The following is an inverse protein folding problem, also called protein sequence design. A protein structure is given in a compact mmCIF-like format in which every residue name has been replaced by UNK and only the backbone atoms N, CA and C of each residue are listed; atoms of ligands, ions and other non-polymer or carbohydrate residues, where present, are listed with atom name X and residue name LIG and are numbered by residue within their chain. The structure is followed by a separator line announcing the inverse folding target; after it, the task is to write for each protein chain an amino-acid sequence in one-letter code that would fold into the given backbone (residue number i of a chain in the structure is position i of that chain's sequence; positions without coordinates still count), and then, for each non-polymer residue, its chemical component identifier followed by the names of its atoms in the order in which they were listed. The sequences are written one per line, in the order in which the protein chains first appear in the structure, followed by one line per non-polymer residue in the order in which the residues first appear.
data_IF_854266319486
#
_entry.id   IF_854266319486
#
_cell.length_a   1.000
_cell.length_b   1.000
_cell.length_c   1.000
_cell.angle_alpha   90.00
_cell.angle_beta   90.00
_cell.angle_gamma   90.00
#
_symmetry.space_group_name_H-M   'P 1'
#
loop_
_entity.id
_entity.type
_entity.pdbx_description
1 polymer ?
#
# COMPACT_ATOMS: atom_id res chain seq x y z
N UNK A 1 -47.46 0.41 -10.90
CA UNK A 1 -46.65 0.37 -10.31
C UNK A 1 -47.06 0.89 -8.57
N UNK A 2 -46.22 -0.19 -7.94
CA UNK A 2 -46.93 -0.53 -6.72
C UNK A 2 -46.41 -0.23 -5.28
N UNK A 3 -47.40 0.59 -4.65
CA UNK A 3 -47.03 1.28 -3.15
C UNK A 3 -45.51 0.48 -2.16
N UNK A 4 -45.27 -0.37 -2.55
CA UNK A 4 -43.93 -0.79 -2.16
C UNK A 4 -42.88 -0.59 -2.51
N UNK A 5 -42.72 -0.08 -3.65
CA UNK A 5 -41.65 0.44 -4.37
C UNK A 5 -41.79 2.09 -3.45
N UNK A 6 -42.47 2.64 -3.43
CA UNK A 6 -42.48 4.05 -3.50
C UNK A 6 -41.73 4.18 -1.55
N UNK A 7 -42.79 3.33 -1.05
CA UNK A 7 -42.13 3.28 0.35
C UNK A 7 -41.11 2.91 0.70
N UNK A 8 -40.11 2.34 -0.21
CA UNK A 8 -38.62 2.22 0.21
C UNK A 8 -37.58 3.36 -0.69
N UNK A 9 -38.41 3.99 -1.18
CA UNK A 9 -37.76 4.96 -1.95
C UNK A 9 -37.74 6.59 -0.75
N UNK A 10 -38.78 6.39 -0.25
CA UNK A 10 -38.94 7.35 1.29
C UNK A 10 -38.02 7.32 2.39
N UNK A 11 -37.29 6.37 2.15
CA UNK A 11 -36.36 6.14 3.52
C UNK A 11 -34.86 6.36 3.14
N UNK A 12 -34.05 7.01 1.94
CA UNK A 12 -33.18 7.43 1.76
C UNK A 12 -32.47 8.85 2.39
N UNK A 13 -31.87 8.14 3.55
CA UNK A 13 -30.97 8.98 4.42
C UNK A 13 -30.27 9.85 2.91
N UNK A 14 -30.34 11.58 3.30
CA UNK A 14 -29.01 11.69 1.99
C UNK A 14 -27.47 12.02 3.02
N UNK A 15 -26.78 11.80 2.12
CA UNK A 15 -25.31 11.61 2.16
C UNK A 15 -25.23 12.94 2.89
N UNK A 16 -24.43 13.13 4.11
CA UNK A 16 -23.96 14.39 5.06
C UNK A 16 -23.42 15.34 3.83
N UNK A 17 -22.43 15.03 2.84
CA UNK A 17 -21.30 15.58 2.27
C UNK A 17 -21.50 15.86 0.73
N UNK A 18 -22.87 15.34 0.57
CA UNK A 18 -22.99 15.77 -0.82
C UNK A 18 -24.35 15.50 -1.55
N UNK A 19 -25.53 15.59 -0.38
CA UNK A 19 -26.58 15.21 -0.38
C UNK A 19 -27.59 13.96 -1.05
N UNK A 20 -26.82 13.19 -1.89
CA UNK A 20 -26.76 12.16 -2.42
C UNK A 20 -27.64 10.83 -1.78
N UNK A 21 -28.73 10.47 -2.40
CA UNK A 21 -29.75 9.68 -1.61
C UNK A 21 -28.86 8.02 -1.16
N UNK A 22 -29.01 7.91 -0.17
CA UNK A 22 -28.26 6.52 0.24
C UNK A 22 -29.41 5.73 0.32
N UNK A 23 -29.34 4.44 0.10
CA UNK A 23 -29.29 3.50 0.12
C UNK A 23 -29.72 2.49 1.97
N UNK A 24 -28.98 2.65 2.43
CA UNK A 24 -28.80 2.29 3.68
C UNK A 24 -28.46 2.73 5.07
N UNK A 25 -28.68 2.99 6.11
CA UNK A 25 -27.82 3.57 7.24
C UNK A 25 -26.58 2.79 7.62
N UNK A 26 -26.18 2.47 7.42
CA UNK A 26 -24.71 1.59 7.81
C UNK A 26 -23.23 2.62 7.33
N UNK A 27 -23.82 3.05 6.27
CA UNK A 27 -22.78 3.84 6.10
C UNK A 27 -22.32 5.02 6.78
N UNK A 28 -22.61 5.48 7.74
CA UNK A 28 -22.27 6.48 8.70
C UNK A 28 -22.29 7.98 8.16
N UNK A 29 -23.66 8.02 7.55
CA UNK A 29 -23.64 9.68 7.08
C UNK A 29 -23.44 9.47 5.28
N UNK A 30 -22.18 9.26 5.14
CA UNK A 30 -21.56 9.76 3.87
C UNK A 30 -21.67 8.07 2.99
N UNK A 31 -21.85 9.02 1.65
CA UNK A 31 -21.66 7.48 0.67
C UNK A 31 -20.31 7.35 -0.35
N UNK A 32 -20.41 5.64 -0.22
CA UNK A 32 -19.01 5.30 -1.06
C UNK A 32 -18.37 6.46 -1.69
N UNK A 33 -18.82 7.16 -2.48
CA UNK A 33 -18.21 8.23 -3.51
C UNK A 33 -17.32 8.96 -2.76
N UNK A 34 -18.05 9.80 -1.86
CA UNK A 34 -17.26 10.52 -0.99
C UNK A 34 -16.63 10.01 -0.01
N UNK A 35 -16.35 8.74 0.19
CA UNK A 35 -15.51 7.98 1.37
C UNK A 35 -14.27 8.13 0.24
N UNK A 36 -14.00 7.68 -1.20
CA UNK A 36 -13.48 7.39 -1.98
C UNK A 36 -12.68 8.66 -2.25
N UNK A 37 -13.53 9.80 -2.52
CA UNK A 37 -12.87 10.77 -2.87
C UNK A 37 -11.86 11.86 -1.77
N UNK A 38 -12.08 11.51 -0.98
CA UNK A 38 -11.75 11.81 0.79
C UNK A 38 -10.40 10.69 0.81
N UNK A 39 -10.72 9.54 0.09
CA UNK A 39 -9.19 8.78 0.23
C UNK A 39 -8.35 9.05 -0.77
N UNK A 40 -8.86 9.59 -1.72
CA UNK A 40 -7.83 10.04 -3.01
C UNK A 40 -7.14 11.28 -2.41
N UNK A 41 -8.02 12.35 -2.28
CA UNK A 41 -7.49 13.23 -1.67
C UNK A 41 -6.61 13.48 -0.57
N UNK A 42 -6.70 12.41 0.48
CA UNK A 42 -5.55 12.61 1.37
C UNK A 42 -4.18 11.75 0.69
N UNK A 43 -4.06 11.06 -0.51
CA UNK A 43 -3.35 10.60 -1.38
C UNK A 43 -2.40 11.86 -1.93
N UNK A 44 -3.29 12.55 -2.33
CA UNK A 44 -3.08 14.00 -3.34
C UNK A 44 -2.05 14.53 -2.59
N UNK A 45 -2.82 14.93 -1.05
CA UNK A 45 -1.74 15.81 0.08
C UNK A 45 -0.65 15.42 0.51
N UNK A 46 -0.42 14.29 0.55
CA UNK A 46 0.32 12.97 1.08
C UNK A 46 1.76 13.17 -0.39
N UNK A 47 1.31 13.37 -1.69
CA UNK A 47 2.26 13.53 -2.30
C UNK A 47 2.63 14.81 -2.51
N UNK A 48 2.00 15.66 -2.47
CA UNK A 48 2.26 17.10 -2.34
C UNK A 48 3.00 17.37 -1.59
N UNK A 49 2.89 16.83 0.20
CA UNK A 49 3.48 17.50 1.31
C UNK A 49 5.73 16.50 0.86
N UNK A 50 4.85 15.69 0.45
CA UNK A 50 6.32 14.83 0.06
C UNK A 50 7.15 15.61 -0.99
N UNK A 51 6.74 16.36 -2.17
CA UNK A 51 7.15 17.17 -3.21
C UNK A 51 7.76 18.30 -2.47
N UNK A 52 6.99 18.86 -1.92
CA UNK A 52 7.50 20.23 -1.30
C UNK A 52 8.66 19.75 -0.09
N UNK A 53 9.18 19.09 0.32
CA UNK A 53 10.72 18.75 0.96
C UNK A 53 9.63 18.02 2.21
N UNK A 54 9.15 17.61 2.51
CA UNK A 54 8.63 17.33 3.90
C UNK A 54 9.20 16.52 4.07
N UNK A 55 9.67 15.43 5.34
CA UNK A 55 9.58 14.42 6.04
C UNK A 55 8.97 13.57 6.20
N UNK A 56 8.59 12.16 6.29
CA UNK A 56 7.66 10.85 6.46
C UNK A 56 6.94 11.73 8.03
N UNK A 57 7.65 11.63 9.17
CA UNK A 57 7.59 12.11 10.79
C UNK A 57 6.28 13.37 9.97
N UNK A 58 6.91 14.27 9.63
CA UNK A 58 5.88 15.87 9.01
C UNK A 58 4.49 15.55 8.67
N UNK A 59 5.08 14.53 7.69
CA UNK A 59 3.79 14.47 6.90
C UNK A 59 2.71 13.48 7.42
N UNK A 60 3.22 12.75 8.55
CA UNK A 60 2.45 12.02 8.87
C UNK A 60 1.71 12.58 10.38
N UNK A 61 2.36 13.44 10.97
CA UNK A 61 1.63 14.39 11.52
C UNK A 61 0.80 15.55 10.77
N UNK A 62 0.95 16.06 9.53
CA UNK A 62 -0.14 16.83 9.22
C UNK A 62 -1.30 16.05 8.28
N UNK A 63 -0.89 14.96 8.14
CA UNK A 63 -2.16 14.34 7.27
C UNK A 63 -3.06 13.23 8.35
N UNK A 64 -2.32 13.26 10.06
CA UNK A 64 -2.65 12.97 10.92
C UNK A 64 -2.80 11.00 10.80
N UNK A 65 -1.64 10.58 10.19
CA UNK A 65 -1.75 9.34 9.92
C UNK A 65 -0.49 8.81 10.63
N UNK A 66 -0.61 6.99 10.89
CA UNK A 66 0.72 6.54 11.27
C UNK A 66 2.36 7.03 10.30
N UNK A 67 3.30 6.66 10.56
CA UNK A 67 4.46 6.81 9.88
C UNK A 67 4.79 5.93 8.80
N UNK A 68 4.48 4.70 9.31
CA UNK A 68 4.56 3.65 8.80
C UNK A 68 3.23 3.27 7.52
N UNK A 69 2.07 3.94 7.59
CA UNK A 69 1.30 3.76 6.57
C UNK A 69 1.53 5.37 5.37
N UNK A 70 1.96 6.19 5.83
CA UNK A 70 2.66 7.49 5.31
C UNK A 70 4.20 6.31 3.79
N UNK A 71 4.49 5.80 4.85
CA UNK A 71 5.75 5.29 3.89
C UNK A 71 5.06 3.89 3.33
N UNK A 72 4.23 3.75 3.10
CA UNK A 72 3.21 1.98 2.24
C UNK A 72 3.04 3.08 0.99
N UNK A 73 2.38 4.48 1.61
CA UNK A 73 1.57 5.54 0.38
C UNK A 73 2.97 5.93 -0.43
N UNK A 74 3.82 6.57 -0.36
CA UNK A 74 4.88 6.39 -0.75
C UNK A 74 5.71 5.82 -1.81
N UNK A 75 5.86 4.32 -1.15
CA UNK A 75 6.31 3.34 -1.86
C UNK A 75 4.99 2.94 -2.88
N UNK A 76 3.93 3.30 -2.89
CA UNK A 76 2.83 2.89 -3.62
C UNK A 76 3.17 4.10 -4.80
N UNK A 77 2.74 5.26 -4.26
CA UNK A 77 3.13 6.53 -5.21
C UNK A 77 4.08 6.36 -6.46
N UNK A 78 5.73 6.18 -5.52
CA UNK A 78 6.70 5.55 -6.38
C UNK A 78 6.90 5.14 -7.38
N UNK A 79 5.92 3.43 -7.07
CA UNK A 79 6.13 2.47 -7.89
C UNK A 79 4.59 2.99 -9.02
N UNK A 80 3.35 4.07 -8.70
CA UNK A 80 2.68 3.75 -9.68
C UNK A 80 3.43 5.70 -10.50
N UNK A 81 4.77 5.53 -10.40
CA UNK A 81 5.59 6.78 -11.41
C UNK A 81 4.86 8.33 -10.74
N UNK A 82 4.27 8.02 -9.92
CA UNK A 82 3.68 9.34 -9.24
C UNK A 82 4.52 10.57 -8.56
N UNK A 83 5.76 9.94 -7.96
CA UNK A 83 6.40 10.76 -7.31
C UNK A 83 8.42 10.09 -7.36
N UNK A 84 9.17 10.93 -7.35
CA UNK A 84 10.21 10.15 -7.45
C UNK A 84 10.57 10.10 -5.83
N UNK A 85 11.16 8.97 -4.97
CA UNK A 85 11.72 9.01 -3.74
C UNK A 85 13.28 9.29 -4.09
N UNK A 86 13.06 10.71 -2.81
CA UNK A 86 14.87 10.90 -2.30
C UNK A 86 15.69 10.10 -1.45
N UNK A 87 14.62 9.03 -0.84
CA UNK A 87 15.66 7.90 -0.73
C UNK A 87 14.87 6.65 -1.12
N UNK A 88 15.84 6.08 -1.38
CA UNK A 88 15.20 4.83 -1.90
C UNK A 88 14.69 3.81 -0.11
N UNK A 89 13.54 3.47 -0.46
CA UNK A 89 12.95 2.87 0.92
C UNK A 89 13.95 1.69 0.40
N UNK A 90 14.77 0.95 2.13
CA UNK A 90 15.10 0.05 2.21
C UNK A 90 13.52 -0.98 1.47
N UNK A 91 13.74 -1.16 0.38
CA UNK A 91 12.60 -2.10 -0.14
C UNK A 91 12.37 -2.98 0.21
N UNK A 92 10.71 -3.41 1.19
CA UNK A 92 9.99 -4.42 1.82
C UNK A 92 9.30 -4.99 0.70
N UNK A 93 9.69 -4.41 -0.47
CA UNK A 93 8.57 -4.55 -1.50
C UNK A 93 8.83 -4.68 -2.68
N UNK A 94 10.21 -5.49 -3.25
CA UNK A 94 9.41 -6.69 -4.47
C UNK A 94 9.73 -8.02 -3.68
N UNK A 95 9.30 -8.13 -3.00
CA UNK A 95 9.37 -9.93 -2.27
C UNK A 95 9.20 -10.75 -3.34
N UNK A 96 8.52 -10.87 -4.77
CA UNK A 96 8.55 -11.90 -5.29
C UNK A 96 9.94 -11.34 -6.64
N UNK A 97 10.64 -10.07 -7.32
CA UNK A 97 11.26 -10.24 -7.85
C UNK A 97 12.50 -10.47 -7.20
N UNK A 98 12.86 -10.31 -5.98
CA UNK A 98 14.07 -10.62 -5.34
C UNK A 98 13.40 -12.11 -5.27
N UNK A 99 13.08 -12.81 -4.82
CA UNK A 99 12.82 -14.27 -4.60
C UNK A 99 13.08 -14.97 -5.94
N UNK A 100 12.68 -14.48 -7.36
CA UNK A 100 13.28 -14.89 -8.53
C UNK A 100 14.63 -14.93 -8.58
N UNK A 101 15.06 -13.41 -8.48
CA UNK A 101 16.62 -13.54 -8.40
C UNK A 101 17.07 -14.39 -7.31
N UNK A 102 16.93 -14.39 -6.30
CA UNK A 102 17.05 -15.11 -5.33
C UNK A 102 17.37 -16.77 -5.71
N UNK A 103 15.84 -17.44 -6.39
CA UNK A 103 16.15 -18.68 -7.11
C UNK A 103 17.11 -18.65 -8.36
N UNK A 104 17.13 -18.04 -8.86
CA UNK A 104 18.11 -17.82 -10.43
C UNK A 104 19.77 -17.97 -9.78
N UNK A 105 20.08 -17.22 -8.76
CA UNK A 105 21.51 -17.16 -8.32
C UNK A 105 21.34 -18.39 -7.58
N UNK A 106 20.85 -19.31 -7.16
CA UNK A 106 21.07 -20.00 -6.45
C UNK A 106 21.10 -21.60 -6.95
N UNK A 107 20.53 -21.54 -8.17
CA UNK A 107 21.06 -22.38 -9.58
C UNK A 107 22.75 -22.03 -10.07
N UNK A 108 23.39 -20.71 -9.73
CA UNK A 108 24.92 -21.22 -9.74
C UNK A 108 25.53 -21.30 -9.27
N UNK A 109 25.31 -21.57 -8.00
CA UNK A 109 25.91 -22.41 -6.97
C UNK A 109 26.73 -20.94 -6.24
N UNK A 110 26.48 -20.17 -6.29
CA UNK A 110 27.04 -18.95 -5.72
C UNK A 110 26.86 -18.78 -3.76
N UNK A 111 27.68 -18.73 -3.02
CA UNK A 111 27.59 -18.34 -1.68
C UNK A 111 26.60 -17.52 -1.43
N UNK A 112 25.82 -18.30 0.13
CA UNK A 112 25.26 -16.94 0.31
C UNK A 112 25.48 -15.73 0.42
N UNK A 113 26.41 -15.57 0.72
CA UNK A 113 27.62 -13.81 0.62
C UNK A 113 27.55 -13.17 -0.34
N UNK A 114 27.44 -14.04 -1.18
CA UNK A 114 27.45 -13.49 -2.87
C UNK A 114 26.16 -13.18 -3.15
N UNK A 115 25.20 -14.06 -2.80
CA UNK A 115 23.50 -13.99 -3.22
C UNK A 115 23.41 -13.02 -2.49
N UNK A 116 23.65 -12.67 -1.27
CA UNK A 116 23.25 -10.92 -0.32
C UNK A 116 23.61 -9.77 -1.05
N UNK A 117 25.30 -9.96 -1.42
CA UNK A 117 25.46 -8.98 -1.98
C UNK A 117 24.52 -8.26 -3.33
N UNK A 118 24.98 -9.54 -4.60
CA UNK A 118 23.75 -8.92 -5.73
C UNK A 118 22.36 -9.01 -5.53
N UNK A 119 21.75 -9.18 -4.31
CA UNK A 119 20.47 -8.89 -4.15
C UNK A 119 20.16 -7.25 -3.06
N UNK A 120 21.19 -6.58 -2.71
CA UNK A 120 21.45 -5.78 -2.05
C UNK A 120 21.04 -6.53 -0.25
N UNK A 121 20.95 -7.26 -0.20
CA UNK A 121 20.41 -7.74 1.22
C UNK A 121 21.71 -7.86 1.75
N UNK A 122 21.54 -8.17 3.49
CA UNK A 122 22.64 -8.37 4.30
C UNK A 122 22.54 -9.80 4.98
N UNK A 123 23.84 -10.89 4.67
CA UNK A 123 23.43 -12.06 5.14
C UNK A 123 21.98 -11.75 5.98
N UNK A 124 21.99 -11.84 7.26
CA UNK A 124 20.55 -11.91 8.35
C UNK A 124 20.24 -11.46 7.51
N UNK A 125 19.12 -10.88 6.85
CA UNK A 125 18.07 -10.15 5.60
C UNK A 125 17.71 -11.31 4.66
N UNK A 126 18.75 -11.62 3.91
CA UNK A 126 18.59 -12.75 2.93
C UNK A 126 18.03 -14.23 3.71
N UNK A 127 18.70 -14.66 4.90
CA UNK A 127 18.22 -15.57 5.71
C UNK A 127 16.91 -15.99 6.25
N UNK A 128 16.33 -14.70 6.20
CA UNK A 128 14.95 -14.50 6.69
C UNK A 128 14.02 -14.45 5.42
N UNK A 129 14.77 -14.04 4.26
CA UNK A 129 13.55 -14.07 2.90
C UNK A 129 13.45 -15.82 2.70
N UNK A 130 14.94 -16.28 2.32
CA UNK A 130 15.23 -18.37 2.36
C UNK A 130 14.06 -19.02 3.42
N UNK A 131 14.19 -18.16 4.80
CA UNK A 131 13.24 -18.93 5.56
C UNK A 131 11.78 -19.02 5.10
N UNK A 132 11.56 -17.44 4.90
CA UNK A 132 9.98 -17.27 4.44
C UNK A 132 9.70 -17.54 2.73
N UNK A 133 10.42 -18.28 1.90
CA UNK A 133 10.07 -18.95 0.76
C UNK A 133 9.93 -20.17 1.22
N UNK A 134 10.83 -20.92 2.08
CA UNK A 134 10.58 -22.27 2.54
C UNK A 134 8.69 -22.68 3.08
N UNK A 135 8.63 -21.17 4.23
CA UNK A 135 7.87 -21.57 4.82
C UNK A 135 6.24 -21.67 3.48
N UNK A 136 6.79 -21.31 2.57
CA UNK A 136 5.68 -21.05 1.42
C UNK A 136 5.76 -22.23 0.42
N UNK A 137 6.46 -23.21 0.05
CA UNK A 137 6.75 -24.10 -0.44
C UNK A 137 7.56 -23.41 -1.52
N UNK A 138 7.55 -22.40 -1.95
CA UNK A 138 8.33 -21.83 -3.07
C UNK A 138 9.81 -22.30 -3.56
N UNK A 139 10.74 -22.67 -2.34
CA UNK A 139 11.93 -22.94 -2.48
C UNK A 139 12.04 -24.70 -1.88
N UNK A 140 12.30 -25.45 -2.43
CA UNK A 140 12.47 -26.65 -2.32
C UNK A 140 14.18 -27.26 -1.28
N UNK A 141 13.75 -27.34 -0.34
CA UNK A 141 14.97 -28.13 0.37
C UNK A 141 15.60 -28.66 -0.47
N UNK A 142 16.74 -28.01 -0.93
CA UNK A 142 18.30 -28.70 -1.41
C UNK A 142 19.06 -28.34 -0.34
#
# INVERSE_FOLDING_TARGET
MSASRQLKLARRVPCERCGRPLSYERTGGVCRRCTIDDAHARIHRVAALYTDGLDVPEIAREVRLAEAYVSILLSRLARAGRIQLRHVPRDRGNTREREQQILALRRDNLSRREIAGRVGLTPGALGVVIARMRARGTLSAA
#
